data_IF_493175082203
#
_entry.id   IF_493175082203
#
_cell.length_a   1.000
_cell.length_b   1.000
_cell.length_c   1.000
_cell.angle_alpha   90.00
_cell.angle_beta   90.00
_cell.angle_gamma   90.00
#
_symmetry.space_group_name_H-M   'P 1'
#
loop_
_entity.id
_entity.type
_entity.pdbx_description
1 polymer ?
#
# COMPACT_ATOMS: atom_id res chain seq x y z
N UNK A 1 -14.10 71.06 -24.10
CA UNK A 1 -13.76 70.27 -22.49
C UNK A 1 -15.17 69.15 -21.92
N UNK A 2 -16.45 68.72 -22.88
CA UNK A 2 -17.13 68.00 -22.45
C UNK A 2 -16.50 66.66 -22.67
N UNK A 3 -15.95 66.64 -24.13
CA UNK A 3 -15.50 65.24 -24.64
C UNK A 3 -14.06 65.06 -23.36
N UNK A 4 -13.55 65.77 -23.18
CA UNK A 4 -12.54 65.64 -22.05
C UNK A 4 -12.42 65.17 -20.79
N UNK A 5 -13.69 65.45 -19.96
CA UNK A 5 -14.27 65.25 -18.91
C UNK A 5 -15.35 63.85 -18.94
N UNK A 6 -15.66 63.16 -19.92
CA UNK A 6 -16.39 62.11 -20.34
C UNK A 6 -15.28 61.12 -20.40
N UNK A 7 -13.98 61.54 -21.50
CA UNK A 7 -12.77 60.59 -21.21
C UNK A 7 -12.21 60.50 -20.41
N UNK A 8 -12.11 61.50 -19.58
CA UNK A 8 -11.66 60.93 -18.00
C UNK A 8 -12.43 60.06 -16.96
N UNK A 9 -13.67 60.26 -17.08
CA UNK A 9 -14.30 59.53 -16.78
C UNK A 9 -14.52 57.95 -16.89
N UNK A 10 -14.28 57.86 -18.02
CA UNK A 10 -14.22 56.43 -18.50
C UNK A 10 -13.00 55.92 -18.30
N UNK A 11 -11.81 56.69 -18.60
CA UNK A 11 -10.33 56.25 -18.00
C UNK A 11 -10.56 55.42 -16.82
N UNK A 12 -10.97 56.52 -15.90
CA UNK A 12 -10.71 55.91 -14.26
C UNK A 12 -12.05 55.10 -14.23
N UNK A 13 -13.03 54.83 -14.62
CA UNK A 13 -13.65 53.21 -14.74
C UNK A 13 -12.93 52.64 -15.15
N UNK A 14 -12.57 52.69 -16.02
CA UNK A 14 -11.17 51.31 -16.71
C UNK A 14 -10.47 51.08 -15.59
N UNK A 15 -10.18 51.75 -15.18
CA UNK A 15 -8.81 51.77 -14.31
C UNK A 15 -9.42 51.34 -12.95
N UNK A 16 -10.66 51.74 -12.74
CA UNK A 16 -11.40 50.84 -11.16
C UNK A 16 -11.47 49.83 -11.28
N UNK A 17 -12.33 49.31 -12.77
CA UNK A 17 -12.53 47.74 -13.20
C UNK A 17 -11.19 47.16 -13.10
N UNK A 18 -9.90 47.74 -13.77
CA UNK A 18 -8.90 46.94 -13.62
C UNK A 18 -8.43 46.57 -12.63
N UNK A 19 -8.55 47.46 -11.41
CA UNK A 19 -8.07 47.75 -9.79
C UNK A 19 -9.13 46.58 -9.04
N UNK A 20 -9.87 46.37 -9.51
CA UNK A 20 -11.06 45.41 -9.06
C UNK A 20 -10.82 44.08 -9.17
N UNK A 21 -10.45 44.12 -10.84
CA UNK A 21 -9.91 42.48 -10.74
C UNK A 21 -8.38 42.04 -10.49
N UNK A 22 -7.25 43.05 -9.90
CA UNK A 22 -6.25 43.04 -9.19
C UNK A 22 -6.61 42.19 -7.80
N UNK A 23 -7.17 43.33 -6.95
CA UNK A 23 -7.61 43.26 -6.01
C UNK A 23 -8.63 41.72 -5.77
N UNK A 24 -9.30 41.07 -6.55
CA UNK A 24 -9.98 40.16 -6.30
C UNK A 24 -8.82 38.87 -6.50
N UNK A 25 -7.97 39.29 -7.38
CA UNK A 25 -6.80 38.01 -7.60
C UNK A 25 -5.81 37.89 -6.47
N UNK A 26 -5.16 38.84 -6.40
CA UNK A 26 -4.35 38.90 -4.77
C UNK A 26 -5.37 38.44 -3.66
N UNK A 27 -6.82 38.75 -3.61
CA UNK A 27 -7.41 38.59 -2.29
C UNK A 27 -6.95 36.55 -2.87
N UNK A 28 -7.85 36.34 -3.65
CA UNK A 28 -8.08 34.88 -4.01
C UNK A 28 -6.81 33.88 -3.80
N UNK A 29 -5.43 34.85 -4.00
CA UNK A 29 -4.25 34.37 -3.35
C UNK A 29 -4.23 34.04 -2.60
N UNK A 30 -3.94 35.06 -1.39
CA UNK A 30 -4.11 35.26 -0.24
C UNK A 30 -4.64 33.97 0.37
N UNK A 31 -6.64 34.15 0.18
CA UNK A 31 -7.42 33.01 0.71
C UNK A 31 -6.66 31.73 0.32
N UNK A 32 -5.94 31.39 -0.96
CA UNK A 32 -5.69 29.71 -1.80
C UNK A 32 -4.60 29.35 -1.28
N UNK A 33 -3.43 30.24 -1.20
CA UNK A 33 -2.31 29.87 -0.55
C UNK A 33 -1.57 29.55 -2.06
N UNK A 34 -2.04 30.09 -3.05
CA UNK A 34 -1.39 29.95 -4.57
C UNK A 34 -1.29 30.99 -5.36
N UNK A 35 0.38 30.51 -5.76
CA UNK A 35 0.69 32.05 -6.59
C UNK A 35 0.40 31.75 -7.90
N UNK A 36 0.04 30.80 -8.85
CA UNK A 36 -1.04 31.12 -9.87
C UNK A 36 -2.66 30.45 -9.79
N UNK A 37 -3.21 31.01 -9.75
CA UNK A 37 -5.04 30.95 -9.98
C UNK A 37 -5.69 30.33 -11.16
N UNK A 38 -4.93 30.56 -12.25
CA UNK A 38 -5.50 29.91 -13.89
C UNK A 38 -4.12 29.08 -13.77
N UNK A 39 -4.16 27.76 -15.32
CA UNK A 39 -3.03 27.69 -15.61
C UNK A 39 -2.80 28.73 -17.02
N UNK A 40 -3.39 29.40 -17.21
CA UNK A 40 -3.12 31.02 -18.43
C UNK A 40 -1.95 31.84 -17.59
N UNK A 41 -1.84 31.76 -16.20
CA UNK A 41 -0.96 32.96 -15.35
C UNK A 41 0.20 32.63 -15.58
N UNK A 42 0.85 30.99 -15.76
CA UNK A 42 2.03 30.11 -15.89
C UNK A 42 1.73 28.80 -16.58
N UNK A 43 1.37 28.74 -17.68
CA UNK A 43 1.71 27.66 -18.43
C UNK A 43 2.32 26.45 -18.35
N UNK A 44 3.52 26.90 -17.94
CA UNK A 44 4.83 26.13 -17.80
C UNK A 44 4.93 25.77 -16.18
N UNK A 45 4.81 26.48 -15.48
CA UNK A 45 4.78 25.98 -13.57
C UNK A 45 3.48 25.14 -14.21
N UNK A 46 2.18 25.29 -14.33
CA UNK A 46 0.89 24.53 -14.42
C UNK A 46 1.38 23.00 -15.22
N UNK A 47 1.66 22.87 -16.54
CA UNK A 47 2.52 21.79 -16.99
C UNK A 47 3.15 20.50 -16.23
N UNK A 48 4.14 21.61 -15.24
CA UNK A 48 5.21 20.91 -14.58
C UNK A 48 4.39 20.03 -13.22
N UNK A 49 3.46 20.99 -12.96
CA UNK A 49 2.31 20.28 -11.37
C UNK A 49 1.41 19.52 -12.37
N UNK A 50 0.85 19.35 -12.85
CA UNK A 50 0.53 18.35 -13.85
C UNK A 50 0.99 16.92 -13.83
N UNK A 51 1.92 16.89 -14.40
CA UNK A 51 3.51 15.62 -14.29
C UNK A 51 3.58 15.62 -12.92
N UNK A 52 3.54 16.34 -11.88
CA UNK A 52 3.82 15.91 -10.74
C UNK A 52 2.89 15.15 -10.08
N UNK A 53 1.30 15.96 -9.92
CA UNK A 53 0.03 14.91 -9.40
C UNK A 53 0.01 13.94 -10.14
N UNK A 54 0.24 13.81 -11.71
CA UNK A 54 0.36 12.29 -12.27
C UNK A 54 1.24 11.40 -11.70
N UNK A 55 2.46 11.69 -11.32
CA UNK A 55 3.83 10.81 -10.26
C UNK A 55 3.45 10.66 -9.16
N UNK A 56 2.49 11.58 -8.39
CA UNK A 56 2.01 11.43 -6.64
C UNK A 56 0.63 10.32 -7.26
N UNK A 57 0.20 10.36 -7.63
CA UNK A 57 -1.19 9.62 -8.07
C UNK A 57 -0.86 7.98 -8.18
N UNK A 58 0.45 7.95 -9.29
CA UNK A 58 0.84 6.74 -9.84
C UNK A 58 1.96 5.70 -8.21
N UNK A 59 2.51 6.65 -7.61
CA UNK A 59 3.23 6.53 -6.32
C UNK A 59 2.33 5.77 -5.31
N UNK A 60 1.31 6.59 -5.54
CA UNK A 60 0.01 6.51 -4.25
C UNK A 60 -0.63 4.63 -4.83
N UNK A 61 -1.08 4.86 -5.96
CA UNK A 61 -1.53 3.55 -6.39
C UNK A 61 -0.44 2.16 -6.27
N UNK A 62 1.24 2.51 -6.25
CA UNK A 62 1.80 1.94 -5.99
C UNK A 62 2.47 1.33 -4.56
N UNK A 63 2.24 2.37 -3.95
CA UNK A 63 2.00 2.17 -2.05
C UNK A 63 0.72 0.99 -1.84
N UNK A 64 -0.28 1.33 -2.91
CA UNK A 64 -1.51 0.48 -2.13
C UNK A 64 -1.15 -0.84 -2.73
N UNK A 65 -0.84 -0.73 -3.76
CA UNK A 65 -0.42 -2.43 -4.53
C UNK A 65 0.58 -3.30 -3.33
N UNK A 66 1.59 -2.45 -2.94
CA UNK A 66 2.72 -2.80 -2.26
C UNK A 66 2.10 -3.34 -0.78
N UNK A 67 1.09 -2.52 -0.26
CA UNK A 67 0.36 -2.92 1.38
C UNK A 67 -0.71 -4.22 1.05
N UNK A 68 -1.11 -3.80 -0.26
CA UNK A 68 -1.81 -5.47 -0.55
C UNK A 68 -1.53 -6.39 -0.80
N UNK A 69 0.04 -6.87 -1.21
CA UNK A 69 0.75 -7.45 -1.23
C UNK A 69 1.65 -8.37 -0.02
N UNK A 70 1.77 -7.03 0.96
CA UNK A 70 2.10 -7.44 1.95
C UNK A 70 1.23 -8.12 3.13
N UNK A 71 0.46 -7.93 2.84
CA UNK A 71 -1.19 -8.38 3.52
C UNK A 71 -0.96 -9.39 3.39
N UNK A 72 -1.17 -10.53 1.71
CA UNK A 72 -0.86 -11.58 1.68
C UNK A 72 0.09 -12.62 2.69
N UNK A 73 1.41 -11.79 1.96
CA UNK A 73 2.27 -12.11 2.41
C UNK A 73 2.61 -12.69 3.96
N UNK A 74 2.39 -11.60 4.66
CA UNK A 74 2.99 -11.82 6.12
C UNK A 74 1.80 -12.84 6.80
N UNK A 75 0.33 -13.21 5.96
CA UNK A 75 -0.58 -13.94 6.67
C UNK A 75 0.23 -15.79 6.09
N UNK A 76 0.41 -15.46 4.88
CA UNK A 76 0.96 -16.85 4.27
C UNK A 76 2.60 -17.00 5.28
N UNK A 77 3.65 -16.22 5.94
CA UNK A 77 4.55 -16.66 6.40
C UNK A 77 3.68 -16.85 7.56
N UNK A 78 2.78 -16.16 8.40
CA UNK A 78 2.27 -17.07 9.67
C UNK A 78 1.49 -18.31 9.99
N UNK A 79 0.72 -18.67 8.77
CA UNK A 79 0.78 -19.78 8.49
C UNK A 79 1.96 -21.00 8.51
N UNK A 80 3.14 -20.45 7.57
CA UNK A 80 4.30 -21.16 7.51
C UNK A 80 4.72 -21.38 8.58
N UNK A 81 4.86 -20.34 9.36
CA UNK A 81 5.18 -20.52 11.38
C UNK A 81 4.49 -21.25 11.79
N UNK A 82 2.87 -21.28 11.69
CA UNK A 82 2.10 -22.10 11.98
C UNK A 82 2.36 -23.81 12.17
N UNK A 83 2.86 -24.25 10.84
CA UNK A 83 2.74 -25.40 10.56
C UNK A 83 4.13 -25.77 10.72
N UNK A 84 6.00 -25.02 10.61
CA UNK A 84 6.84 -25.31 11.40
C UNK A 84 6.67 -25.54 12.70
N UNK A 85 6.37 -25.06 13.67
CA UNK A 85 5.92 -25.42 14.85
C UNK A 85 5.29 -26.62 15.17
N UNK A 86 4.38 -26.68 14.38
CA UNK A 86 3.57 -28.28 14.42
C UNK A 86 4.32 -29.33 13.98
N UNK A 87 5.34 -29.20 13.31
CA UNK A 87 5.88 -30.31 12.50
C UNK A 87 7.27 -30.19 13.56
N UNK A 88 7.44 -29.40 14.06
CA UNK A 88 8.61 -29.27 15.17
C UNK A 88 8.00 -30.43 16.15
N UNK A 89 6.76 -29.96 16.83
CA UNK A 89 6.62 -30.31 18.14
C UNK A 89 6.16 -32.25 17.48
N UNK A 90 5.73 -32.40 16.45
CA UNK A 90 5.92 -33.76 16.08
C UNK A 90 7.10 -34.45 15.58
N UNK A 91 8.40 -34.07 15.73
CA UNK A 91 9.56 -34.41 15.85
C UNK A 91 9.46 -34.76 17.02
N UNK A 92 9.59 -34.25 18.51
CA UNK A 92 9.94 -34.02 19.40
C UNK A 92 8.84 -35.33 19.85
N UNK A 93 7.47 -35.44 19.23
CA UNK A 93 6.55 -36.69 20.31
C UNK A 93 6.72 -38.08 19.14
N UNK A 94 7.80 -37.88 17.78
CA UNK A 94 8.30 -39.42 17.39
C UNK A 94 9.59 -39.22 18.09
N UNK A 95 10.54 -38.79 18.05
CA UNK A 95 12.11 -38.76 18.99
C UNK A 95 11.34 -39.64 20.20
N UNK A 96 10.36 -39.17 20.42
CA UNK A 96 9.94 -39.48 22.04
C UNK A 96 9.65 -41.25 22.09
N UNK A 97 8.35 -41.81 21.00
CA UNK A 97 8.13 -42.70 20.85
C UNK A 97 9.45 -43.54 20.20
N UNK A 98 10.07 -43.22 19.84
CA UNK A 98 11.41 -44.30 18.63
C UNK A 98 12.47 -43.96 20.41
N UNK A 99 12.29 -43.58 20.98
CA UNK A 99 13.78 -43.95 21.93
C UNK A 99 13.35 -44.48 23.40
N UNK A 100 11.96 -44.16 23.67
CA UNK A 100 11.43 -44.25 24.61
C UNK A 100 10.61 -46.29 24.70
N UNK A 101 11.10 -46.86 25.78
CA UNK A 101 10.37 -47.56 26.40
C UNK A 101 8.84 -47.54 26.40
N UNK A 102 8.53 -47.08 25.51
CA UNK A 102 6.81 -46.93 24.80
C UNK A 102 6.35 -48.05 25.24
N UNK A 103 4.85 -48.55 25.62
CA UNK A 103 4.43 -49.32 25.53
C UNK A 103 2.77 -48.84 24.24
N UNK A 104 2.28 -50.21 23.86
CA UNK A 104 1.19 -49.78 22.82
C UNK A 104 0.26 -48.97 23.37
N UNK A 105 -0.16 -48.59 24.56
CA UNK A 105 -1.28 -47.63 25.14
C UNK A 105 -0.21 -46.33 25.04
N UNK A 106 0.90 -45.67 25.39
CA UNK A 106 1.62 -44.70 25.15
C UNK A 106 1.61 -44.28 24.03
N UNK A 107 2.35 -45.27 23.03
CA UNK A 107 2.49 -44.86 21.60
C UNK A 107 1.14 -44.24 20.82
N UNK A 108 0.06 -45.00 21.03
CA UNK A 108 -1.66 -44.48 20.86
C UNK A 108 -1.85 -43.21 21.36
N UNK A 109 -1.81 -42.93 22.21
CA UNK A 109 -1.40 -41.08 23.31
C UNK A 109 -0.72 -40.63 22.52
N UNK A 110 0.77 -40.59 21.95
CA UNK A 110 1.20 -39.89 21.40
C UNK A 110 0.80 -39.71 19.77
N UNK A 111 0.40 -40.97 19.15
CA UNK A 111 -0.54 -40.60 17.58
C UNK A 111 -1.57 -39.85 17.54
N UNK A 112 -2.14 -40.48 18.80
CA UNK A 112 -3.53 -38.90 18.92
C UNK A 112 -3.28 -37.54 19.18
N UNK A 113 -2.02 -37.29 19.79
CA UNK A 113 -1.43 -36.20 19.79
C UNK A 113 -1.21 -35.63 18.33
N UNK A 114 -0.37 -36.66 17.27
CA UNK A 114 0.27 -36.59 16.13
C UNK A 114 -0.98 -35.71 14.87
N UNK A 115 -2.07 -36.89 15.37
CA UNK A 115 -3.31 -36.91 14.62
C UNK A 115 -4.32 -34.90 14.77
N UNK A 116 -3.74 -34.12 16.26
CA UNK A 116 -4.44 -33.06 16.26
C UNK A 116 -3.25 -32.08 15.59
N UNK A 117 -2.36 -32.28 15.64
CA UNK A 117 -1.13 -31.91 14.96
C UNK A 117 -1.18 -31.35 13.39
N UNK A 118 -1.51 -32.87 13.25
CA UNK A 118 -1.64 -32.92 11.28
C UNK A 118 -3.25 -32.34 11.18
N UNK A 119 -4.06 -32.27 11.95
CA UNK A 119 -5.83 -31.26 11.74
C UNK A 119 -4.99 -29.86 11.89
N UNK A 120 -4.09 -29.22 12.69
CA UNK A 120 -4.02 -27.65 12.74
C UNK A 120 -2.91 -27.46 11.32
N UNK A 121 -2.46 -28.61 10.86
CA UNK A 121 -1.33 -28.69 9.80
C UNK A 121 -2.45 -28.47 8.37
N UNK A 122 -3.06 -28.94 8.48
CA UNK A 122 -4.20 -29.24 7.13
C UNK A 122 -5.15 -27.98 7.26
N UNK A 123 -5.82 -27.33 8.66
CA UNK A 123 -6.08 -26.07 8.67
C UNK A 123 -5.51 -24.92 8.02
N UNK A 124 -4.34 -24.79 8.92
CA UNK A 124 -3.52 -23.82 8.32
C UNK A 124 -2.71 -23.74 7.16
N UNK A 125 -2.86 -25.37 6.29
CA UNK A 125 -2.54 -25.30 4.91
C UNK A 125 -3.73 -24.46 3.80
N UNK A 126 -5.10 -24.56 4.56
CA UNK A 126 -6.34 -23.73 4.28
C UNK A 126 -6.52 -22.39 4.37
N UNK A 127 -5.58 -22.20 4.79
CA UNK A 127 -5.94 -20.57 5.26
C UNK A 127 -6.52 -19.62 4.12
N UNK A 128 -7.54 -18.81 4.54
CA UNK A 128 -7.47 -17.65 3.58
C UNK A 128 -7.14 -16.04 4.04
N UNK A 129 -6.99 -15.64 2.83
CA UNK A 129 -7.06 -14.45 3.13
C UNK A 129 -8.33 -13.41 1.83
N UNK A 130 -8.97 -12.72 2.47
CA UNK A 130 -9.83 -12.07 1.90
C UNK A 130 -10.78 -13.22 1.48
N UNK A 131 -11.20 -14.34 1.95
CA UNK A 131 -11.87 -15.60 1.06
C UNK A 131 -11.44 -16.79 -0.30
N UNK A 132 -9.73 -15.72 -0.01
CA UNK A 132 -9.16 -16.68 -0.94
C UNK A 132 -8.16 -17.52 -0.68
N UNK A 133 -7.98 -18.71 -0.85
CA UNK A 133 -6.57 -19.69 -0.19
C UNK A 133 -5.60 -19.30 -0.96
N UNK A 134 -4.46 -18.96 0.70
CA UNK A 134 -3.15 -18.38 0.11
C UNK A 134 -2.59 -19.41 -0.49
N UNK A 135 -2.49 -20.89 -0.31
CA UNK A 135 -1.93 -21.78 -0.77
C UNK A 135 -2.41 -22.88 -2.24
N UNK A 136 -3.44 -22.13 -2.65
CA UNK A 136 -4.34 -22.66 -3.41
C UNK A 136 -3.64 -22.55 -5.29
N UNK A 137 -2.37 -21.49 -4.92
CA UNK A 137 -2.12 -21.20 -6.65
C UNK A 137 -3.47 -19.88 -7.50
N UNK A 138 -3.45 -20.73 -8.26
CA UNK A 138 -4.45 -20.16 -9.92
C UNK A 138 -6.17 -20.23 -8.98
N UNK A 139 -6.33 -21.49 -8.43
CA UNK A 139 -7.69 -21.96 -8.20
C UNK A 139 -8.09 -21.57 -6.42
N UNK A 140 -8.06 -19.67 -6.13
CA UNK A 140 -7.89 -19.43 -5.02
C UNK A 140 -9.44 -19.60 -4.21
N UNK A 141 -10.09 -20.23 -4.82
CA UNK A 141 -11.78 -19.97 -4.30
C UNK A 141 -12.04 -21.25 -4.23
N UNK A 142 -11.47 -22.52 -4.17
CA UNK A 142 -11.50 -23.87 -3.60
C UNK A 142 -10.22 -24.40 -3.08
N UNK A 143 -10.86 -25.11 -1.47
CA UNK A 143 -10.24 -25.59 -0.65
C UNK A 143 -9.19 -26.72 -1.84
N UNK A 144 -7.62 -26.05 -1.26
CA UNK A 144 -6.53 -26.62 -1.86
C UNK A 144 -5.69 -27.83 -1.27
N UNK A 145 -6.34 -27.78 0.18
CA UNK A 145 -6.15 -29.41 0.69
C UNK A 145 -7.05 -30.04 1.77
N UNK A 146 -7.21 -31.38 1.30
CA UNK A 146 -8.24 -32.63 1.62
C UNK A 146 -7.11 -32.88 3.19
N UNK A 147 -7.79 -33.36 3.94
CA UNK A 147 -7.28 -34.12 5.27
C UNK A 147 -6.51 -35.48 4.85
N UNK A 148 -6.44 -35.82 4.07
CA UNK A 148 -5.49 -36.80 3.11
C UNK A 148 -4.32 -36.01 2.61
N UNK A 149 -4.05 -35.07 2.32
CA UNK A 149 -2.86 -34.17 1.90
C UNK A 149 -2.97 -34.28 0.56
N UNK A 150 -4.11 -34.35 -0.11
CA UNK A 150 -4.21 -34.42 -1.68
C UNK A 150 -4.72 -33.30 -1.93
N UNK A 151 -3.70 -32.21 -2.88
CA UNK A 151 -3.51 -30.87 -3.26
C UNK A 151 -4.94 -31.02 -4.65
N UNK A 152 -5.74 -30.15 -4.35
CA UNK A 152 -6.78 -29.55 -5.38
C UNK A 152 -6.92 -27.98 -5.67
N UNK A 153 -5.56 -27.23 -5.68
CA UNK A 153 -5.77 -26.28 -6.21
C UNK A 153 -4.86 -26.04 -7.51
N UNK A 154 -5.16 -24.94 -8.33
CA UNK A 154 -4.33 -24.36 -9.19
C UNK A 154 -2.71 -25.10 -9.62
N UNK A 155 -2.70 -25.14 -10.66
CA UNK A 155 -1.34 -25.85 -11.43
C UNK A 155 -0.09 -24.28 -11.33
N UNK A 156 -0.33 -23.48 -11.09
CA UNK A 156 1.20 -21.81 -11.14
C UNK A 156 0.30 -21.33 -9.65
N UNK A 157 1.60 -20.64 -9.86
CA UNK A 157 1.41 -19.55 -8.61
C UNK A 157 0.50 -18.34 -9.22
N UNK A 158 0.29 -17.69 -8.36
CA UNK A 158 -0.37 -16.08 -8.64
C UNK A 158 0.62 -15.31 -8.27
N UNK A 159 1.22 -14.56 -9.76
CA UNK A 159 2.10 -13.05 -9.02
C UNK A 159 1.05 -11.90 -9.46
N UNK A 160 1.97 -10.80 -8.69
CA UNK A 160 1.45 -9.43 -8.84
C UNK A 160 2.56 -8.95 -9.13
N UNK A 161 2.41 -7.84 -10.55
CA UNK A 161 3.83 -7.24 -11.16
C UNK A 161 3.75 -6.08 -10.16
N UNK A 162 4.22 -4.97 -9.56
CA UNK A 162 4.59 -4.38 -8.80
C UNK A 162 5.66 -3.24 -9.43
N UNK A 163 5.42 -1.97 -9.50
CA UNK A 163 6.16 -1.18 -10.63
C UNK A 163 6.88 -1.64 -12.13
N UNK A 164 8.02 -0.96 -12.41
CA UNK A 164 8.46 -1.57 -13.43
C UNK A 164 9.07 -3.17 -13.79
N UNK A 165 8.22 -3.99 -13.34
CA UNK A 165 8.12 -5.24 -13.39
C UNK A 165 8.43 -6.52 -12.75
N UNK A 166 8.85 -5.99 -11.45
CA UNK A 166 9.01 -6.56 -10.57
C UNK A 166 7.71 -7.40 -9.88
N UNK A 167 8.09 -8.70 -10.29
CA UNK A 167 6.79 -9.65 -9.92
C UNK A 167 6.84 -10.12 -8.40
N UNK A 168 5.87 -10.09 -7.36
CA UNK A 168 5.59 -10.81 -6.15
C UNK A 168 4.97 -11.94 -6.55
N UNK A 169 5.39 -13.04 -6.04
CA UNK A 169 4.10 -14.14 -5.79
C UNK A 169 3.26 -14.23 -4.53
N UNK A 170 2.12 -14.16 -4.74
CA UNK A 170 1.00 -13.66 -3.38
C UNK A 170 0.40 -15.02 -3.30
N UNK A 171 0.01 -16.14 -4.11
CA UNK A 171 -0.93 -16.53 -3.80
C UNK A 171 0.12 -18.04 -4.65
N UNK A 172 0.15 -19.08 -3.63
CA UNK A 172 1.35 -20.46 -3.83
C UNK A 172 0.62 -21.63 -4.17
N UNK A 173 1.49 -21.82 -4.96
CA UNK A 173 1.07 -23.76 -5.49
C UNK A 173 1.45 -24.11 -4.02
N UNK A 174 0.60 -24.90 -3.49
CA UNK A 174 1.29 -25.60 -2.09
C UNK A 174 1.92 -26.78 -2.45
N UNK A 175 1.21 -27.33 -3.43
CA UNK A 175 1.30 -29.02 -3.72
C UNK A 175 3.13 -29.62 -3.25
N UNK A 176 4.30 -29.15 -3.73
CA UNK A 176 5.04 -29.81 -3.54
C UNK A 176 5.75 -29.39 -2.05
N UNK A 177 5.00 -28.28 -1.42
CA UNK A 177 5.21 -28.05 -0.16
C UNK A 177 4.60 -28.54 0.95
N UNK A 178 3.27 -28.28 1.39
CA UNK A 178 2.27 -29.08 1.97
C UNK A 178 1.76 -30.78 1.86
N UNK A 179 1.21 -30.82 0.68
CA UNK A 179 1.20 -32.52 0.39
C UNK A 179 2.08 -33.43 0.83
N UNK A 180 3.45 -33.32 0.14
CA UNK A 180 4.40 -34.30 1.30
C UNK A 180 4.42 -34.33 2.82
N UNK A 181 4.46 -32.82 3.77
CA UNK A 181 3.97 -32.67 4.08
C UNK A 181 2.82 -33.92 5.65
N UNK A 182 1.61 -33.15 5.28
CA UNK A 182 0.60 -33.49 5.13
C UNK A 182 0.34 -35.50 5.32
N UNK A 183 0.91 -35.94 4.81
CA UNK A 183 0.95 -37.47 3.95
C UNK A 183 2.11 -37.71 5.25
N UNK A 184 3.19 -37.11 5.27
CA UNK A 184 4.10 -37.92 6.26
C UNK A 184 3.52 -37.46 8.00
N UNK A 185 2.88 -36.80 7.93
CA UNK A 185 2.57 -36.74 9.33
C UNK A 185 1.15 -38.04 9.74
N UNK A 186 0.67 -37.54 8.92
CA UNK A 186 -0.75 -38.56 8.52
C UNK A 186 -0.02 -40.83 8.53
N UNK A 187 0.57 -40.32 7.76
CA UNK A 187 1.39 -42.04 7.88
C UNK A 187 2.34 -42.36 9.28
N UNK A 188 2.55 -41.35 10.04
CA UNK A 188 3.11 -41.10 11.55
C UNK A 188 1.94 -41.34 12.53
N UNK A 189 1.26 -41.11 12.45
CA UNK A 189 -0.01 -40.97 13.26
C UNK A 189 -0.65 -42.81 13.12
N UNK A 190 -0.59 -42.98 12.06
CA UNK A 190 -1.15 -44.22 11.68
C UNK A 190 0.06 -45.32 12.63
N UNK A 191 0.99 -44.87 11.94
CA UNK A 191 2.43 -45.88 12.53
C UNK A 191 2.40 -45.97 14.02
N UNK A 192 2.07 -44.10 14.82
CA UNK A 192 2.01 -44.58 16.13
C UNK A 192 1.16 -45.44 16.55
N UNK A 193 -0.15 -45.52 15.91
CA UNK A 193 -1.30 -46.35 16.60
C UNK A 193 -1.24 -48.14 16.63
N UNK A 194 -0.32 -48.37 15.26
CA UNK A 194 0.14 -50.04 15.44
C UNK A 194 0.85 -50.46 15.69
N UNK A 195 1.95 -49.02 16.07
CA UNK A 195 2.93 -49.61 17.03
C UNK A 195 4.50 -50.07 16.55
N UNK A 196 4.00 -49.30 15.16
CA UNK A 196 5.33 -49.90 13.94
C UNK A 196 6.20 -48.52 14.17
N UNK A 197 7.63 -49.03 14.85
CA UNK A 197 8.88 -47.84 15.43
C UNK A 197 9.27 -48.06 14.10
N UNK A 198 9.95 -49.29 13.41
CA UNK A 198 10.43 -49.13 12.47
C UNK A 198 10.37 -48.15 11.11
N UNK A 199 9.30 -47.85 10.97
CA UNK A 199 8.46 -47.06 9.97
C UNK A 199 8.78 -45.75 10.27
N UNK A 200 8.66 -45.65 11.65
CA UNK A 200 8.88 -43.87 12.46
C UNK A 200 10.13 -42.94 11.71
N UNK A 201 11.32 -44.20 11.78
CA UNK A 201 12.47 -43.85 11.70
C UNK A 201 12.68 -42.99 10.18
N UNK A 202 12.47 -43.97 9.29
CA UNK A 202 11.96 -43.26 8.16
C UNK A 202 11.18 -41.98 8.04
N UNK A 203 9.85 -41.87 8.68
CA UNK A 203 9.36 -41.00 8.14
C UNK A 203 9.82 -39.86 9.22
N UNK A 204 10.20 -39.65 10.34
CA UNK A 204 11.05 -38.51 11.03
C UNK A 204 11.82 -38.22 10.27
N UNK A 205 12.94 -38.69 9.30
CA UNK A 205 13.76 -37.70 8.54
C UNK A 205 12.54 -37.11 7.31
N UNK A 206 11.81 -37.84 6.61
CA UNK A 206 10.90 -37.42 6.01
C UNK A 206 10.25 -36.14 6.53
N UNK A 207 10.12 -36.06 7.13
CA UNK A 207 9.46 -35.36 8.17
C UNK A 207 10.45 -33.75 8.49
N UNK A 208 11.54 -34.40 8.61
CA UNK A 208 12.70 -33.17 8.74
C UNK A 208 12.83 -32.26 7.46
N UNK A 209 13.22 -33.27 6.27
CA UNK A 209 13.31 -32.80 4.97
C UNK A 209 11.82 -31.81 4.65
N UNK A 210 10.54 -32.37 4.79
CA UNK A 210 9.86 -31.28 5.11
C UNK A 210 9.75 -30.44 5.75
N UNK A 211 10.09 -29.86 7.25
CA UNK A 211 10.05 -28.40 7.70
C UNK A 211 11.54 -27.82 7.39
N UNK A 212 12.25 -28.43 6.69
CA UNK A 212 13.45 -27.66 5.68
C UNK A 212 12.74 -26.98 4.85
N UNK A 213 11.91 -27.91 4.18
CA UNK A 213 11.36 -26.98 3.29
C UNK A 213 10.02 -25.76 3.71
N UNK A 214 9.58 -26.02 4.36
CA UNK A 214 8.82 -24.97 5.07
C UNK A 214 9.54 -23.63 5.58
N UNK A 215 10.54 -23.97 6.08
CA UNK A 215 11.76 -23.36 7.01
C UNK A 215 12.49 -22.11 5.69
N UNK A 216 12.52 -23.04 4.47
CA UNK A 216 13.47 -22.16 3.81
C UNK A 216 12.16 -21.59 2.53
N UNK A 217 10.80 -21.76 2.60
CA UNK A 217 10.03 -21.15 2.06
C UNK A 217 9.76 -19.64 3.00
N UNK A 218 9.75 -20.23 4.28
CA UNK A 218 9.28 -18.90 5.51
C UNK A 218 10.51 -17.97 5.12
N UNK A 219 12.06 -18.18 4.84
CA UNK A 219 12.87 -17.62 4.51
C UNK A 219 12.68 -17.30 3.78
N UNK A 220 12.31 -17.01 2.24
CA UNK A 220 12.29 -16.49 1.21
C UNK A 220 11.10 -15.34 1.45
N UNK A 221 10.08 -15.48 2.12
CA UNK A 221 8.93 -14.78 2.24
C UNK A 221 9.21 -13.90 3.14
N UNK A 222 10.21 -14.07 4.32
CA UNK A 222 11.06 -12.80 5.11
C UNK A 222 12.08 -12.27 4.19
N UNK A 223 12.16 -12.38 3.08
CA UNK A 223 13.22 -11.88 2.67
C UNK A 223 12.57 -10.59 1.74
N UNK A 224 11.89 -11.87 0.88
CA UNK A 224 10.69 -10.37 -0.48
C UNK A 224 10.09 -9.42 0.97
N UNK A 225 9.22 -9.92 2.33
CA UNK A 225 8.61 -8.42 2.90
C UNK A 225 9.54 -7.39 3.33
N UNK A 226 11.10 -7.98 3.27
CA UNK A 226 12.41 -6.60 3.76
C UNK A 226 12.20 -5.99 2.34
N UNK A 227 12.32 -6.60 1.28
CA UNK A 227 12.07 -5.77 0.11
C UNK A 227 11.03 -5.31 -0.75
N UNK A 228 9.95 -5.59 -0.27
CA UNK A 228 8.55 -4.47 -0.08
C UNK A 228 8.99 -3.49 1.14
N UNK A 229 9.39 -3.41 2.23
CA UNK A 229 9.47 -2.22 3.14
C UNK A 229 10.57 -1.57 2.52
N UNK A 230 11.46 -2.03 2.03
CA UNK A 230 12.72 -0.79 0.93
C UNK A 230 12.25 0.04 0.29
N UNK A 231 11.31 -1.07 -0.73
CA UNK A 231 10.37 0.16 -1.90
C UNK A 231 9.67 1.17 -1.35
N UNK A 232 8.78 0.48 -0.09
CA UNK A 232 7.86 1.15 0.48
C UNK A 232 8.35 2.39 1.17
N UNK A 233 9.66 2.60 1.43
CA UNK A 233 10.20 3.49 2.22
C UNK A 233 10.94 4.60 0.76
N UNK A 234 11.07 3.87 -0.55
CA UNK A 234 12.00 4.59 -1.08
C UNK A 234 10.53 5.52 -1.66
N UNK A 235 9.62 4.92 -2.14
CA UNK A 235 8.43 5.45 -2.84
C UNK A 235 7.31 6.30 -1.49
N UNK A 236 7.57 6.33 -0.40
CA UNK A 236 7.67 7.55 0.66
C UNK A 236 8.52 8.78 0.22
N UNK A 237 9.76 8.67 -0.08
CA UNK A 237 10.54 9.27 -0.07
C UNK A 237 10.56 10.16 -1.25
N UNK A 238 10.14 9.38 -2.38
CA UNK A 238 9.77 10.22 -3.73
C UNK A 238 8.30 10.53 -3.63
N UNK A 239 7.16 10.28 -3.05
CA UNK A 239 6.23 11.02 -2.59
C UNK A 239 6.73 12.66 -1.93
N UNK A 240 7.12 12.25 -1.36
CA UNK A 240 7.76 13.52 -0.36
C UNK A 240 8.39 14.47 -0.95
N UNK A 241 9.43 14.00 -1.73
CA UNK A 241 9.89 15.08 -2.65
C UNK A 241 8.94 15.67 -3.74
N UNK A 242 8.39 14.99 -4.37
CA UNK A 242 7.05 15.60 -5.22
C UNK A 242 6.51 16.60 -4.43
N UNK A 243 5.93 15.91 -3.56
CA UNK A 243 5.01 17.34 -2.58
C UNK A 243 5.81 18.47 -2.67
N UNK A 244 6.69 18.33 -1.82
CA UNK A 244 7.80 19.63 -1.86
C UNK A 244 7.97 20.41 -3.18
N UNK A 245 8.26 19.87 -4.50
CA UNK A 245 8.53 20.10 -5.55
C UNK A 245 7.49 20.91 -5.98
N UNK A 246 6.01 20.30 -5.69
CA UNK A 246 5.01 20.90 -5.92
C UNK A 246 4.47 22.24 -5.22
N UNK A 247 4.63 22.10 -3.88
CA UNK A 247 4.87 23.46 -3.17
C UNK A 247 5.66 24.36 -3.90
N UNK A 248 7.10 23.88 -4.36
CA UNK A 248 7.61 25.08 -4.34
C UNK A 248 7.25 25.81 -6.12
N UNK A 249 6.41 25.30 -6.56
CA UNK A 249 5.74 25.25 -7.68
C UNK A 249 4.23 26.46 -7.20
N UNK A 250 3.29 25.83 -6.72
CA UNK A 250 2.33 26.14 -6.30
C UNK A 250 1.89 27.09 -5.36
N UNK A 251 2.53 27.23 -4.54
CA UNK A 251 2.45 28.01 -2.97
C UNK A 251 2.94 29.24 -3.45
N UNK A 252 2.34 30.36 -3.28
CA UNK A 252 2.66 32.00 -2.72
C UNK A 252 3.47 32.27 -1.46
N UNK A 253 4.45 32.94 -1.52
CA UNK A 253 4.73 33.99 -0.07
C UNK A 253 3.65 34.73 -0.03
N UNK A 254 2.82 34.02 1.25
CA UNK A 254 1.89 34.63 1.88
C UNK A 254 2.43 36.24 2.39
N UNK A 255 3.57 36.18 3.14
CA UNK A 255 3.92 37.62 3.27
C UNK A 255 3.72 38.35 2.22
N UNK A 256 4.62 37.82 1.18
CA UNK A 256 4.55 38.65 -0.38
C UNK A 256 3.12 39.18 -0.48
N UNK A 257 2.04 38.25 -1.04
CA UNK A 257 0.70 38.46 -1.30
C UNK A 257 0.08 39.01 -0.05
N UNK A 258 -0.19 38.93 0.70
CA UNK A 258 -0.30 39.73 1.78
C UNK A 258 0.16 41.44 1.75
N UNK A 259 1.00 41.46 1.43
CA UNK A 259 1.59 43.05 0.71
C UNK A 259 1.22 43.01 -0.20
N UNK A 260 1.17 42.94 -1.27
CA UNK A 260 1.06 42.66 -2.49
C UNK A 260 -0.99 43.39 -2.62
N UNK A 261 -1.86 42.42 -1.89
CA UNK A 261 -2.98 42.62 -1.82
C UNK A 261 -2.97 43.81 -0.94
N UNK A 262 -2.45 44.49 0.24
CA UNK A 262 -2.92 45.73 0.99
C UNK A 262 -2.02 46.74 -0.11
N UNK A 263 -1.23 46.79 -0.65
CA UNK A 263 -0.86 47.56 -1.49
C UNK A 263 -2.26 48.31 -3.03
N UNK A 264 -2.63 47.22 -3.32
CA UNK A 264 -3.68 47.18 -4.45
C UNK A 264 -5.04 47.39 -3.97
N UNK A 265 -5.42 47.52 -2.30
CA UNK A 265 -6.06 48.03 -1.83
C UNK A 265 -6.21 49.47 -1.42
N UNK A 266 -5.04 49.88 -0.75
CA UNK A 266 -4.73 51.69 -0.87
C UNK A 266 -4.90 52.54 -2.34
N UNK A 267 -4.15 51.73 -3.01
CA UNK A 267 -4.37 51.80 -4.10
C UNK A 267 -5.69 52.05 -4.90
N UNK A 268 -6.89 51.22 -4.54
CA UNK A 268 -8.04 51.12 -5.51
C UNK A 268 -8.72 52.23 -4.52
N UNK A 269 -8.71 52.50 -3.10
CA UNK A 269 -9.62 53.53 -2.42
C UNK A 269 -8.93 55.03 -2.60
N UNK A 270 -7.65 54.90 -2.81
CA UNK A 270 -6.78 56.34 -3.24
C UNK A 270 -7.38 56.97 -4.79
N UNK A 271 -7.71 55.53 -5.91
CA UNK A 271 -7.86 55.59 -7.03
C UNK A 271 -9.66 56.24 -6.87
N UNK A 272 -10.40 55.40 -6.31
CA UNK A 272 -12.15 55.99 -5.72
C UNK A 272 -12.42 57.72 -5.55
N UNK A 273 -11.27 57.59 -4.15
CA UNK A 273 -10.83 59.39 -3.53
C UNK A 273 -11.11 60.27 -4.74
N UNK A 274 -9.38 60.18 -6.30
CA UNK A 274 -9.71 60.80 -6.92
C UNK A 274 -10.27 60.92 -7.90
N UNK A 275 -11.40 59.90 -8.20
CA UNK A 275 -12.38 59.67 -8.99
C UNK A 275 -13.49 60.58 -8.65
N UNK A 276 -13.69 60.39 -7.19
CA UNK A 276 -14.63 61.36 -6.64
C UNK A 276 -14.60 62.95 -6.48
N UNK A 277 -13.27 62.84 -6.33
CA UNK A 277 -13.10 64.73 -6.47
C UNK A 277 -12.86 65.44 -7.94
N UNK A 278 -12.84 64.66 -8.69
CA UNK A 278 -12.79 64.79 -10.14
C UNK A 278 -14.29 64.95 -10.73
N UNK A 279 -15.06 64.01 -10.12
CA UNK A 279 -16.16 64.12 -10.95
C UNK A 279 -17.11 65.28 -10.11
N UNK A 280 -16.41 65.70 -8.60
CA UNK A 280 -16.82 66.70 -8.27
C UNK A 280 -16.64 67.91 -8.59
N UNK A 281 -15.55 68.30 -9.25
CA UNK A 281 -15.00 69.74 -10.00
C UNK A 281 -15.84 69.55 -11.64
N UNK A 282 -16.88 68.99 -11.57
CA UNK A 282 -18.16 68.99 -12.68
C UNK A 282 -18.55 70.35 -12.24
N UNK A 283 -18.67 71.12 -13.91
CA UNK A 283 -19.40 72.41 -14.36
C UNK A 283 -20.24 73.54 -13.06
N UNK A 284 -20.81 72.36 -12.29
CA UNK A 284 -21.90 73.26 -11.09
C UNK A 284 -21.07 74.24 -9.95
N UNK A 285 -19.77 73.86 -9.53
CA UNK A 285 -19.28 74.63 -9.27
C UNK A 285 -17.99 75.85 -9.87
N UNK A 286 -18.52 76.31 -11.21
CA UNK A 286 -18.07 77.24 -12.19
C UNK A 286 -19.70 77.23 -12.86
N UNK A 287 -20.63 77.16 -12.47
CA UNK A 287 -21.94 78.27 -13.19
C UNK A 287 -22.55 79.11 -12.10
#
# INVERSE_FOLDING_TARGET
MRVSTFQNANWAKNQLMGLSVQQQYHRNQVTSGKKNLHMSDDPLAAGKSFAIEHSLANIEQMQKDLKDSKNVLSQTEAALQGITKSLTRVDQLVLQAVNGTNGPKEMKAIGTEVNQLLKQVVYLANTKEQGRYLFGGESVEKQPFTEDGTYQGGNKNVTWTLNDGYEVTVFRKGDNLLSSTIQTLKKMGDALQKGDKKSLESLLEENKQNLDKVLNQTTELGAVMNTLDTFNTILNEQNLALQENRKEIEDVDLAVAISDLAYINATYEATLKSVSTMSKISILDYM
#
